data_IF_919122198412
#
_entry.id   IF_919122198412
#
_cell.length_a   1.000
_cell.length_b   1.000
_cell.length_c   1.000
_cell.angle_alpha   90.00
_cell.angle_beta   90.00
_cell.angle_gamma   90.00
#
_symmetry.space_group_name_H-M   'P 1'
#
loop_
_entity.id
_entity.type
_entity.pdbx_description
1 polymer ?
#
# COMPACT_ATOMS: atom_id res chain seq x y z
N UNK A 1 -12.26 2.23 -9.16
CA UNK A 1 -11.19 1.04 -9.52
C UNK A 1 -10.97 0.36 -7.58
N UNK A 2 -11.33 -0.59 -8.12
CA UNK A 2 -11.01 -1.42 -6.94
C UNK A 2 -10.94 -2.84 -7.26
N UNK A 3 -9.67 -3.44 -6.27
CA UNK A 3 -8.68 -4.77 -6.02
C UNK A 3 -9.26 -5.45 -4.99
N UNK A 4 -9.33 -6.93 -5.10
CA UNK A 4 -9.51 -8.00 -3.99
C UNK A 4 -8.40 -8.52 -3.12
N UNK A 5 -8.20 -8.08 -2.27
CA UNK A 5 -6.99 -9.03 -1.27
C UNK A 5 -7.60 -10.54 -1.14
N UNK A 6 -6.62 -11.78 -1.10
CA UNK A 6 -6.94 -12.82 -0.93
C UNK A 6 -6.18 -13.79 0.12
N UNK A 7 -6.61 -14.25 1.02
CA UNK A 7 -5.29 -15.09 1.85
C UNK A 7 -6.18 -16.54 1.10
N UNK A 8 -4.29 -17.06 0.59
CA UNK A 8 -4.63 -18.62 0.44
C UNK A 8 -4.50 -19.41 1.36
N UNK A 9 -5.24 -20.62 1.57
CA UNK A 9 -5.39 -21.77 2.60
C UNK A 9 -4.04 -21.94 3.33
N UNK A 10 -2.95 -21.90 2.89
CA UNK A 10 -1.53 -21.86 3.12
C UNK A 10 -0.90 -20.58 4.13
N UNK A 11 -1.69 -19.66 4.06
CA UNK A 11 -1.63 -18.56 5.04
C UNK A 11 -1.03 -16.98 4.18
N UNK A 12 -0.29 -17.71 3.17
CA UNK A 12 -0.27 -16.19 1.97
C UNK A 12 -1.26 -15.42 1.38
N UNK A 13 -0.73 -14.17 1.19
CA UNK A 13 -1.91 -13.07 1.05
C UNK A 13 -1.36 -12.84 -0.66
N UNK A 14 -2.45 -12.26 -1.49
CA UNK A 14 -2.75 -12.40 -2.57
C UNK A 14 -3.59 -10.61 -3.21
N UNK A 15 -3.04 -10.51 -4.28
CA UNK A 15 -3.83 -9.18 -4.58
C UNK A 15 -4.31 -9.72 -5.71
N UNK A 16 -5.77 -9.35 -5.87
CA UNK A 16 -6.54 -10.34 -7.86
C UNK A 16 -6.47 -8.86 -8.31
N UNK A 17 -5.82 -8.63 -9.53
CA UNK A 17 -5.35 -7.83 -10.59
C UNK A 17 -6.69 -7.96 -11.66
N UNK A 18 -7.43 -8.68 -12.02
CA UNK A 18 -8.52 -9.25 -13.19
C UNK A 18 -8.60 -10.42 -13.63
N UNK A 19 -9.55 -10.45 -14.48
CA UNK A 19 -9.22 -11.58 -15.07
C UNK A 19 -8.74 -11.42 -16.80
N UNK A 20 -8.59 -12.50 -16.88
CA UNK A 20 -7.48 -13.05 -18.52
C UNK A 20 -8.27 -13.60 -18.94
N UNK A 21 -8.21 -13.73 -20.71
CA UNK A 21 -9.06 -14.91 -21.34
C UNK A 21 -7.21 -16.10 -21.74
N UNK A 22 -7.55 -17.30 -21.78
CA UNK A 22 -6.33 -18.16 -22.01
C UNK A 22 -6.66 -17.65 -23.72
N UNK A 23 -5.46 -17.60 -24.31
CA UNK A 23 -5.06 -17.56 -25.46
C UNK A 23 -5.34 -18.94 -26.32
N UNK A 24 -5.79 -19.81 -26.14
CA UNK A 24 -6.38 -20.68 -27.06
C UNK A 24 -7.52 -21.39 -26.96
N UNK A 25 -7.70 -20.92 -25.80
CA UNK A 25 -9.61 -21.83 -25.58
C UNK A 25 -10.15 -20.40 -24.35
N UNK A 26 -9.89 -19.79 -25.02
CA UNK A 26 -10.70 -18.41 -24.19
C UNK A 26 -11.25 -18.65 -22.74
N UNK A 27 -10.72 -19.80 -22.03
CA UNK A 27 -10.65 -20.09 -20.61
C UNK A 27 -10.51 -18.85 -19.89
N UNK A 28 -11.67 -18.28 -18.95
CA UNK A 28 -11.18 -17.28 -17.86
C UNK A 28 -9.73 -17.99 -16.58
N UNK A 29 -8.77 -16.76 -17.27
CA UNK A 29 -7.64 -16.83 -16.00
C UNK A 29 -8.12 -15.87 -15.10
N UNK A 30 -7.76 -16.12 -13.76
CA UNK A 30 -7.54 -15.09 -12.43
C UNK A 30 -5.67 -14.25 -12.71
N UNK A 31 -5.49 -13.31 -12.81
CA UNK A 31 -4.60 -12.68 -12.58
C UNK A 31 -4.19 -12.48 -11.35
N UNK A 32 -2.80 -12.65 -10.53
CA UNK A 32 -3.05 -12.50 -9.05
C UNK A 32 -1.51 -12.61 -9.06
N UNK A 33 -1.34 -11.26 -7.81
CA UNK A 33 0.10 -10.80 -7.42
C UNK A 33 0.47 -11.71 -5.92
N UNK A 34 1.46 -12.03 -5.55
CA UNK A 34 1.74 -12.52 -4.15
C UNK A 34 2.58 -11.04 -3.29
N UNK A 35 1.71 -10.66 -2.33
CA UNK A 35 1.84 -10.11 -1.34
C UNK A 35 3.14 -10.56 -0.08
N UNK A 36 4.26 -11.14 -0.53
CA UNK A 36 5.01 -11.72 0.11
C UNK A 36 5.85 -11.99 -0.98
N UNK A 37 7.75 -11.78 -0.53
CA UNK A 37 8.51 -12.48 -1.50
C UNK A 37 8.56 -13.87 -1.67
N UNK A 38 7.95 -14.30 -3.02
CA UNK A 38 8.08 -15.13 -3.74
C UNK A 38 9.50 -15.73 -4.79
N UNK A 39 10.50 -16.11 -4.92
CA UNK A 39 11.37 -16.30 -5.70
C UNK A 39 10.83 -16.76 -6.86
N UNK A 40 9.99 -17.42 -6.87
CA UNK A 40 9.74 -18.36 -8.43
C UNK A 40 9.14 -17.40 -9.18
N UNK A 41 8.03 -16.57 -9.06
CA UNK A 41 7.41 -15.56 -9.73
C UNK A 41 6.64 -14.59 -8.95
N UNK A 42 6.29 -13.43 -8.79
CA UNK A 42 5.60 -12.03 -8.17
C UNK A 42 3.89 -12.17 -8.90
N UNK A 43 3.79 -12.69 -9.75
CA UNK A 43 2.35 -12.58 -10.82
C UNK A 43 2.14 -14.07 -11.13
N UNK A 44 0.95 -14.50 -11.46
CA UNK A 44 0.36 -15.80 -11.29
C UNK A 44 -0.88 -15.54 -12.45
N UNK A 45 -1.42 -16.46 -13.11
CA UNK A 45 -2.62 -17.07 -13.83
C UNK A 45 -3.36 -18.17 -13.36
N UNK A 46 -4.22 -18.72 -13.04
CA UNK A 46 -4.87 -19.79 -12.46
C UNK A 46 -6.48 -19.50 -13.52
N UNK A 47 -6.64 -20.83 -13.51
CA UNK A 47 -7.87 -21.08 -13.93
C UNK A 47 -9.16 -20.70 -12.92
N UNK A 48 -10.20 -19.46 -13.53
CA UNK A 48 -11.05 -19.00 -12.27
C UNK A 48 -11.74 -20.14 -11.67
N UNK A 49 -12.53 -21.35 -12.22
CA UNK A 49 -13.11 -22.11 -11.12
C UNK A 49 -11.69 -22.69 -10.12
N UNK A 50 -10.70 -23.00 -10.53
CA UNK A 50 -9.60 -23.43 -9.64
C UNK A 50 -9.25 -22.26 -8.24
N UNK A 51 -9.18 -20.97 -8.95
CA UNK A 51 -9.19 -19.98 -7.79
C UNK A 51 -10.31 -19.98 -6.81
N UNK A 52 -11.58 -20.12 -7.15
CA UNK A 52 -12.53 -19.81 -6.45
C UNK A 52 -13.24 -21.20 -6.12
N UNK A 53 -12.61 -21.94 -6.13
CA UNK A 53 -12.93 -23.30 -5.64
C UNK A 53 -12.37 -23.57 -4.38
N UNK A 54 -12.76 -24.83 -3.61
CA UNK A 54 -12.50 -25.49 -2.90
C UNK A 54 -11.10 -26.69 -3.12
N UNK A 55 -10.09 -26.91 -1.68
CA UNK A 55 -9.61 -28.20 -1.86
C UNK A 55 -10.47 -29.12 -1.29
N UNK A 56 -9.46 -30.43 -1.62
CA UNK A 56 -9.93 -31.44 -1.13
C UNK A 56 -10.60 -32.05 0.28
N UNK A 57 -9.98 -30.70 1.33
CA UNK A 57 -10.92 -30.88 2.83
C UNK A 57 -11.85 -29.62 3.07
N UNK A 58 -12.34 -29.29 1.49
CA UNK A 58 -13.69 -29.02 1.72
C UNK A 58 -13.32 -27.35 2.31
N UNK A 59 -12.52 -26.43 2.52
CA UNK A 59 -11.97 -25.27 2.81
C UNK A 59 -11.97 -24.15 1.15
N UNK A 60 -12.06 -23.33 1.03
CA UNK A 60 -12.01 -22.70 -0.06
C UNK A 60 -10.14 -22.04 -0.64
N UNK A 61 -9.99 -22.41 -1.51
CA UNK A 61 -8.60 -22.08 -1.56
C UNK A 61 -7.84 -20.84 -1.79
N UNK A 62 -9.22 -20.10 -1.88
CA UNK A 62 -8.17 -18.42 -1.56
C UNK A 62 -9.94 -17.33 -1.01
N UNK A 63 -9.56 -17.10 0.01
CA UNK A 63 -10.76 -16.35 0.66
C UNK A 63 -10.40 -15.13 0.79
N UNK A 64 -11.24 -14.11 0.71
CA UNK A 64 -11.44 -12.42 0.62
C UNK A 64 -11.10 -12.32 2.07
N UNK A 65 -10.11 -11.25 2.04
CA UNK A 65 -9.88 -10.79 3.03
C UNK A 65 -9.81 -9.22 3.27
N UNK A 66 -10.19 -8.33 2.77
CA UNK A 66 -10.46 -7.05 2.16
C UNK A 66 -10.19 -6.29 0.90
N UNK A 67 -10.80 -5.09 0.47
CA UNK A 67 -10.62 -4.52 -0.76
C UNK A 67 -9.73 -3.94 -0.69
N UNK A 68 -8.73 -3.21 -1.42
CA UNK A 68 -8.39 -1.94 -1.75
C UNK A 68 -9.22 -1.33 -2.89
N UNK A 69 -9.18 -0.20 -2.86
CA UNK A 69 -9.59 1.01 -3.19
C UNK A 69 -8.86 2.25 -3.68
N UNK A 70 -9.43 3.03 -4.67
CA UNK A 70 -9.17 4.23 -4.54
C UNK A 70 -10.64 5.73 -3.56
N UNK A 71 -9.47 6.51 -2.38
CA UNK A 71 -10.57 7.21 -1.41
C UNK A 71 -11.38 7.94 -2.64
N UNK A 72 -12.60 7.32 -2.22
CA UNK A 72 -13.80 9.08 -2.48
C UNK A 72 -14.10 10.09 -1.61
N UNK A 73 -14.60 11.21 -2.00
CA UNK A 73 -14.61 12.16 -1.27
C UNK A 73 -15.30 11.77 0.32
N UNK A 74 -16.67 11.29 0.33
CA UNK A 74 -17.49 10.74 0.66
C UNK A 74 -16.62 9.93 2.36
N UNK A 75 -15.09 9.29 1.72
CA UNK A 75 -14.49 9.00 2.47
C UNK A 75 -13.92 9.90 3.31
N UNK A 76 -13.27 10.83 2.72
CA UNK A 76 -12.17 11.58 3.58
C UNK A 76 -12.23 11.79 5.00
N UNK A 77 -13.18 11.92 5.20
CA UNK A 77 -13.30 12.33 6.76
C UNK A 77 -12.74 11.27 8.06
N UNK A 78 -13.63 10.02 7.29
CA UNK A 78 -13.25 8.28 8.01
C UNK A 78 -11.38 8.40 7.83
N UNK A 79 -11.26 8.84 6.66
CA UNK A 79 -9.32 8.40 6.70
C UNK A 79 -8.29 9.58 7.59
N UNK A 80 -8.74 10.88 7.32
CA UNK A 80 -8.45 11.80 8.18
C UNK A 80 -8.52 11.26 9.62
N UNK A 81 -9.80 10.94 10.16
CA UNK A 81 -9.68 10.77 11.31
C UNK A 81 -8.48 9.43 11.83
N UNK A 82 -8.15 8.80 10.87
CA UNK A 82 -7.17 7.23 11.07
C UNK A 82 -5.71 8.13 11.92
N UNK A 83 -5.32 9.37 11.47
CA UNK A 83 -4.23 9.68 11.74
C UNK A 83 -4.42 10.97 12.70
N UNK A 84 -5.25 11.12 13.07
CA UNK A 84 -6.05 12.26 13.39
C UNK A 84 -5.02 12.47 15.14
N UNK A 85 -5.15 11.23 15.58
CA UNK A 85 -4.91 11.16 17.16
C UNK A 85 -3.21 11.76 17.21
N UNK A 86 -2.43 11.10 16.22
CA UNK A 86 -1.01 11.21 16.14
C UNK A 86 -0.38 12.57 15.57
N UNK A 87 -1.19 13.30 14.61
CA UNK A 87 -1.12 14.32 13.88
C UNK A 87 -1.69 15.60 14.45
N UNK A 88 -2.83 15.66 14.90
CA UNK A 88 -3.87 16.94 15.28
C UNK A 88 -2.61 17.87 16.25
N UNK A 89 -1.36 17.84 16.25
CA UNK A 89 -0.72 18.64 17.45
C UNK A 89 -2.01 19.20 18.35
N UNK A 90 -1.94 20.46 18.59
CA UNK A 90 -2.95 21.26 19.88
C UNK A 90 -4.52 21.74 18.78
N UNK A 91 -4.84 20.96 17.38
CA UNK A 91 -6.02 21.18 16.23
C UNK A 91 -6.96 20.36 16.89
N UNK A 92 -7.96 21.45 17.08
CA UNK A 92 -9.12 20.33 16.88
C UNK A 92 -9.56 19.55 15.66
N UNK A 93 -11.03 18.35 15.48
CA UNK A 93 -10.76 17.49 14.06
C UNK A 93 -11.06 18.64 12.83
N UNK A 94 -11.68 19.82 13.20
CA UNK A 94 -12.42 20.82 12.07
C UNK A 94 -11.16 21.53 11.85
N UNK A 95 -10.13 22.37 12.71
CA UNK A 95 -9.24 22.31 12.04
C UNK A 95 -8.07 22.11 11.25
N UNK A 96 -7.85 20.58 11.83
CA UNK A 96 -7.00 19.59 11.14
C UNK A 96 -7.83 19.28 9.76
N UNK A 97 -8.76 18.97 9.66
CA UNK A 97 -9.78 18.39 8.12
C UNK A 97 -9.29 19.93 7.31
N UNK A 98 -9.62 21.58 8.13
CA UNK A 98 -9.43 22.30 7.37
C UNK A 98 -8.12 22.56 6.72
N UNK A 99 -6.82 22.48 7.79
CA UNK A 99 -5.55 22.28 7.13
C UNK A 99 -4.84 21.40 6.08
N UNK A 100 -5.46 20.40 5.37
CA UNK A 100 -5.25 20.07 4.97
C UNK A 100 -6.08 20.27 3.68
N UNK A 101 -6.77 21.13 3.09
CA UNK A 101 -7.25 21.30 2.23
C UNK A 101 -6.49 22.11 1.30
N UNK A 102 -5.01 22.98 2.41
CA UNK A 102 -4.32 23.51 1.72
C UNK A 102 -2.91 22.90 1.69
N UNK A 103 -2.76 21.90 2.20
CA UNK A 103 -1.66 20.84 2.24
C UNK A 103 -1.29 20.36 1.09
N UNK A 104 0.16 20.78 -0.01
CA UNK A 104 0.36 20.20 -1.07
C UNK A 104 -0.01 18.74 -1.28
N UNK A 105 0.68 18.01 -0.65
CA UNK A 105 0.70 16.92 -0.41
C UNK A 105 -0.42 16.34 -0.17
N UNK A 106 -1.38 16.46 0.34
CA UNK A 106 -2.62 16.01 0.53
C UNK A 106 -3.28 15.98 -0.63
N UNK A 107 -3.39 17.25 -1.56
CA UNK A 107 -3.98 17.58 -2.62
C UNK A 107 -3.51 17.28 -4.18
N UNK A 108 -1.81 16.84 -3.99
CA UNK A 108 -1.56 16.02 -5.06
C UNK A 108 -1.08 14.38 -5.21
N UNK A 109 -1.71 14.30 -4.18
CA UNK A 109 -1.39 12.51 -3.93
C UNK A 109 -2.37 11.78 -4.74
N UNK A 110 -2.50 10.38 -4.68
CA UNK A 110 -3.62 9.59 -4.96
C UNK A 110 -3.72 8.85 -3.62
N UNK A 111 -4.63 8.41 -2.86
CA UNK A 111 -4.94 7.73 -1.56
C UNK A 111 -5.33 6.87 -2.14
N UNK A 112 -5.39 5.30 -1.53
CA UNK A 112 -5.82 4.39 -1.57
C UNK A 112 -5.91 4.48 0.03
N UNK A 113 -7.50 3.27 -0.08
CA UNK A 113 -8.03 3.00 1.36
C UNK A 113 -8.18 1.28 0.94
N UNK A 114 -7.96 0.91 2.19
CA UNK A 114 -7.88 -0.75 2.60
C UNK A 114 -9.39 -0.68 3.38
N UNK A 115 -9.90 -1.46 2.57
CA UNK A 115 -11.62 -2.12 3.66
C UNK A 115 -10.88 -3.80 4.26
N UNK A 116 -11.61 -4.09 5.36
CA UNK A 116 -11.51 -5.10 5.63
C UNK A 116 -12.55 -6.36 5.17
N UNK A 117 -12.58 -7.97 5.14
CA UNK A 117 -13.40 -8.47 4.39
C UNK A 117 -15.28 -8.19 4.54
N UNK A 118 -15.29 -7.36 5.69
CA UNK A 118 -16.68 -6.91 6.41
C UNK A 118 -17.35 -5.56 5.55
N UNK A 119 -16.31 -4.82 4.71
CA UNK A 119 -15.82 -3.45 4.27
C UNK A 119 -16.21 -2.71 5.16
N UNK A 120 -15.25 -2.90 6.35
CA UNK A 120 -15.08 -1.53 6.85
C UNK A 120 -13.59 -0.94 6.53
N UNK A 121 -13.75 0.15 6.63
CA UNK A 121 -12.25 0.66 6.43
C UNK A 121 -11.54 1.08 7.49
N UNK A 122 -10.44 0.57 7.09
CA UNK A 122 -9.48 -0.13 7.92
C UNK A 122 -7.90 0.54 7.97
N UNK A 123 -7.23 0.71 6.73
CA UNK A 123 -6.27 1.54 6.73
C UNK A 123 -6.27 2.53 5.30
N UNK A 124 -5.35 3.30 5.39
CA UNK A 124 -5.17 4.69 3.99
C UNK A 124 -3.98 4.89 4.14
N UNK A 125 -3.47 5.35 2.99
CA UNK A 125 -2.24 6.01 2.58
C UNK A 125 -2.18 6.94 1.94
N UNK A 126 -1.41 7.93 1.41
CA UNK A 126 -0.97 8.66 0.51
C UNK A 126 -0.13 8.65 -0.68
N UNK A 127 -0.09 8.17 -2.10
CA UNK A 127 0.63 8.20 -3.04
C UNK A 127 1.22 9.27 -3.63
N UNK A 128 2.65 9.40 -3.25
CA UNK A 128 2.89 11.20 -4.39
C UNK A 128 4.02 10.55 -5.49
N UNK A 129 3.87 10.85 -6.60
CA UNK A 129 4.97 10.25 -7.74
C UNK A 129 5.87 11.65 -7.84
N UNK A 130 6.92 11.44 -7.60
CA UNK A 130 8.00 12.27 -7.65
C UNK A 130 8.28 12.48 -8.74
N UNK A 131 8.94 10.90 -9.59
CA UNK A 131 9.67 10.62 -10.71
C UNK A 131 9.17 9.58 -11.28
N UNK A 132 9.42 9.35 -12.33
CA UNK A 132 8.78 8.01 -13.38
C UNK A 132 9.55 6.92 -12.55
N UNK A 133 10.28 6.41 -11.47
CA UNK A 133 10.68 5.79 -10.97
C UNK A 133 10.67 5.71 -9.35
N UNK A 134 10.25 7.04 -8.79
CA UNK A 134 10.24 7.20 -7.17
C UNK A 134 8.53 7.00 -7.23
N UNK A 135 8.36 6.70 -5.95
CA UNK A 135 7.08 7.26 -5.35
C UNK A 135 7.04 7.31 -3.75
N UNK A 136 6.24 8.13 -3.64
CA UNK A 136 6.23 8.65 -2.33
C UNK A 136 5.46 7.67 -1.22
N UNK A 137 4.88 7.21 -0.08
CA UNK A 137 4.28 7.21 0.77
C UNK A 137 3.92 8.41 2.04
N UNK A 138 2.71 9.17 2.19
CA UNK A 138 2.32 9.70 2.86
C UNK A 138 1.12 9.80 3.58
N UNK A 139 1.21 10.11 4.72
CA UNK A 139 0.06 9.64 5.41
C UNK A 139 -0.61 8.32 5.87
N UNK A 140 0.16 7.17 6.08
CA UNK A 140 0.25 6.07 6.38
C UNK A 140 -0.78 6.09 7.49
N UNK A 141 -1.72 5.41 7.78
CA UNK A 141 -2.61 5.50 8.62
C UNK A 141 -3.29 4.12 9.24
N UNK A 142 -3.60 3.63 10.07
CA UNK A 142 -4.02 2.45 10.51
C UNK A 142 -5.85 3.16 11.37
N UNK A 143 -6.31 2.84 11.21
CA UNK A 143 -7.94 3.24 12.31
C UNK A 143 -7.50 2.29 13.51
N UNK A 144 -7.59 3.27 14.68
CA UNK A 144 -7.23 3.03 15.86
C UNK A 144 -7.59 1.77 16.45
N UNK A 145 -8.90 1.37 15.72
CA UNK A 145 -9.41 0.03 16.66
C UNK A 145 -8.62 -1.07 15.84
N UNK A 146 -8.05 -0.66 14.99
CA UNK A 146 -7.63 -1.91 13.66
C UNK A 146 -6.08 -2.10 13.88
N UNK A 147 -5.77 -1.29 15.01
CA UNK A 147 -3.91 -1.07 14.61
C UNK A 147 -3.55 -2.24 15.62
N UNK A 148 -2.32 -2.96 15.26
CA UNK A 148 -1.60 -3.64 15.46
C UNK A 148 -1.95 -5.42 15.13
N UNK A 149 -2.94 -4.94 13.96
CA UNK A 149 -3.75 -6.53 13.26
C UNK A 149 -2.84 -6.75 11.68
N UNK A 150 -2.06 -5.34 11.62
CA UNK A 150 -1.18 -5.88 10.24
C UNK A 150 -2.01 -5.23 8.83
N UNK A 151 -2.55 -4.46 9.11
CA UNK A 151 -3.66 -3.47 7.87
C UNK A 151 -2.49 -2.84 7.10
N UNK A 152 -1.79 -1.56 7.96
CA UNK A 152 -1.05 -0.66 7.13
C UNK A 152 0.19 -1.66 6.77
N UNK A 153 0.76 -2.61 6.98
CA UNK A 153 1.76 -3.67 6.22
C UNK A 153 1.32 -3.83 4.78
N UNK A 154 -0.11 -4.44 4.84
CA UNK A 154 -1.11 -4.96 4.10
C UNK A 154 -1.45 -4.45 2.85
N UNK A 155 -1.83 -2.95 3.68
CA UNK A 155 -1.87 -1.95 2.18
C UNK A 155 -1.12 -1.38 1.74
N UNK A 156 -0.16 -1.44 2.39
CA UNK A 156 1.48 -0.84 1.47
C UNK A 156 2.29 -2.10 0.86
N UNK A 157 1.79 -3.36 1.41
CA UNK A 157 2.11 -4.03 0.07
C UNK A 157 1.13 -4.40 -1.17
N UNK A 158 0.04 -4.50 -0.68
CA UNK A 158 -0.68 -4.20 -2.08
C UNK A 158 -0.76 -2.73 -3.19
N UNK A 159 -0.23 -1.57 -2.39
CA UNK A 159 0.04 -0.73 -3.11
C UNK A 159 1.45 -0.81 -3.60
N UNK A 160 2.54 -1.36 -3.05
CA UNK A 160 3.60 -1.66 -3.96
C UNK A 160 3.55 -2.30 -5.61
N UNK A 161 2.70 -3.50 -4.94
CA UNK A 161 2.39 -4.78 -5.67
C UNK A 161 1.57 -3.77 -6.95
N UNK A 162 0.88 -3.83 -7.13
CA UNK A 162 -0.32 -2.76 -7.73
C UNK A 162 0.81 -1.82 -8.48
N UNK A 163 1.22 -1.34 -8.26
CA UNK A 163 2.71 -0.08 -8.91
C UNK A 163 3.61 -0.84 -9.79
N UNK A 164 4.10 -1.56 -9.15
CA UNK A 164 5.18 -2.78 -9.71
C UNK A 164 4.35 -3.97 -10.54
N UNK A 165 3.44 -3.98 -10.80
CA UNK A 165 2.92 -4.36 -11.71
C UNK A 165 2.54 -3.63 -13.09
N UNK A 166 2.60 -2.28 -13.05
CA UNK A 166 2.53 -1.49 -14.17
C UNK A 166 3.74 -1.25 -14.43
N UNK A 167 5.07 -1.01 -13.45
CA UNK A 167 6.39 -0.87 -13.55
C UNK A 167 7.25 -1.49 -12.58
N UNK A 168 7.61 -2.65 -13.21
CA UNK A 168 8.88 -3.20 -12.04
C UNK A 168 9.64 -2.55 -11.33
N UNK A 169 10.26 -1.65 -11.99
CA UNK A 169 11.74 -0.74 -11.37
C UNK A 169 11.39 -0.03 -10.52
N UNK A 170 9.94 0.17 -10.12
CA UNK A 170 9.69 1.40 -9.12
C UNK A 170 10.48 0.90 -7.74
N UNK A 171 10.43 2.30 -7.75
CA UNK A 171 11.40 2.77 -6.05
C UNK A 171 10.41 3.33 -4.96
N UNK A 172 10.23 2.49 -3.62
CA UNK A 172 9.63 3.68 -2.60
C UNK A 172 10.06 4.48 -1.62
N UNK A 173 9.83 5.46 -1.39
CA UNK A 173 10.39 5.78 0.04
C UNK A 173 8.76 6.34 0.88
N UNK A 174 9.58 6.64 1.63
CA UNK A 174 8.86 7.35 3.46
C UNK A 174 9.56 7.53 4.36
N UNK A 175 9.12 8.70 4.89
CA UNK A 175 9.05 9.02 6.50
C UNK A 175 8.65 8.61 7.53
N UNK A 176 9.50 7.41 8.36
CA UNK A 176 9.13 6.47 9.47
C UNK A 176 8.82 7.30 10.49
N UNK A 177 7.88 7.92 10.93
CA UNK A 177 7.37 8.27 11.93
C UNK A 177 6.92 7.17 13.49
N UNK A 178 7.09 6.08 12.69
CA UNK A 178 7.23 4.30 13.70
C UNK A 178 8.39 4.04 13.86
N UNK A 179 8.97 2.71 14.34
CA UNK A 179 9.51 2.05 14.35
C UNK A 179 10.12 1.48 13.05
N UNK A 180 11.26 2.24 12.45
CA UNK A 180 11.99 1.28 11.00
C UNK A 180 11.84 -0.32 10.64
N UNK A 181 12.08 -1.14 12.11
CA UNK A 181 11.60 -2.12 11.93
C UNK A 181 10.31 -2.49 10.69
N UNK A 182 9.46 -1.90 10.96
CA UNK A 182 7.95 -2.17 10.52
C UNK A 182 8.52 -2.18 8.82
N UNK A 183 9.18 -0.97 8.73
CA UNK A 183 8.91 -1.05 7.27
C UNK A 183 10.57 -1.85 6.68
N UNK A 184 11.63 -2.02 7.19
CA UNK A 184 12.24 -3.73 7.07
C UNK A 184 11.96 -4.51 6.47
N UNK A 185 10.55 -5.10 7.34
CA UNK A 185 10.37 -6.31 6.99
C UNK A 185 9.41 -6.24 5.51
N UNK A 186 9.21 -4.64 4.91
CA UNK A 186 8.18 -4.79 4.04
C UNK A 186 9.48 -3.89 2.70
N UNK A 187 10.80 -4.20 3.12
CA UNK A 187 12.08 -4.33 2.03
C UNK A 187 12.33 -2.25 1.75
N UNK A 188 12.32 -1.83 2.78
CA UNK A 188 12.81 -0.99 2.76
C UNK A 188 13.76 -0.57 3.61
N UNK A 189 14.81 0.22 3.34
CA UNK A 189 16.06 0.67 4.07
C UNK A 189 16.62 1.95 4.31
N UNK A 190 17.20 2.45 5.63
CA UNK A 190 16.89 3.96 6.05
C UNK A 190 18.31 3.90 5.36
N UNK A 191 18.04 5.53 4.59
CA UNK A 191 18.72 6.04 3.51
C UNK A 191 19.84 6.45 4.53
N UNK A 192 21.13 6.73 3.69
CA UNK A 192 22.54 7.17 3.88
C UNK A 192 22.27 8.96 4.85
N UNK A 193 23.10 9.44 5.22
CA UNK A 193 23.30 10.50 6.25
C UNK A 193 22.53 11.59 5.48
N UNK A 194 23.38 12.06 4.21
CA UNK A 194 23.17 12.95 2.93
C UNK A 194 22.26 12.96 2.76
N UNK A 195 20.74 12.21 2.99
CA UNK A 195 19.57 11.96 2.54
C UNK A 195 18.51 11.76 3.88
N UNK A 196 19.05 12.16 4.92
CA UNK A 196 17.99 12.49 6.26
C UNK A 196 18.21 13.96 6.88
N UNK A 197 17.19 14.44 6.32
CA UNK A 197 16.47 15.88 6.26
C UNK A 197 15.53 16.40 7.80
N UNK A 198 14.84 15.56 7.95
CA UNK A 198 13.66 15.57 8.56
C UNK A 198 13.93 14.75 9.77
N UNK A 199 15.31 15.00 10.73
CA UNK A 199 15.72 13.95 12.50
C UNK A 199 14.31 14.55 13.33
N UNK A 200 13.75 13.75 14.12
CA UNK A 200 14.19 12.20 14.35
C UNK A 200 13.70 11.97 13.25
N UNK A 201 12.91 11.78 12.19
CA UNK A 201 11.85 10.87 11.12
C UNK A 201 12.68 10.41 9.89
N UNK A 202 13.12 9.10 10.49
CA UNK A 202 14.61 8.82 8.95
C UNK A 202 13.80 8.40 7.95
N UNK A 203 14.20 9.12 6.90
CA UNK A 203 13.95 8.74 5.28
C UNK A 203 14.52 7.34 5.14
N UNK A 204 13.38 6.29 4.54
CA UNK A 204 13.92 5.07 4.12
C UNK A 204 13.50 4.84 2.67
N UNK A 205 13.96 3.63 1.85
CA UNK A 205 13.57 3.74 0.49
C UNK A 205 13.90 2.07 0.13
N UNK A 206 12.84 1.51 -0.82
CA UNK A 206 12.90 0.49 -1.19
C UNK A 206 14.25 0.44 -2.01
N UNK A 207 15.13 -0.98 -2.74
CA UNK A 207 16.12 -1.41 -3.12
C UNK A 207 17.18 -1.19 -2.70
N UNK A 208 18.63 -2.08 -3.05
CA UNK A 208 19.76 -1.59 -2.73
C UNK A 208 20.64 -0.26 -3.27
N UNK A 209 20.37 0.31 -3.95
CA UNK A 209 20.90 0.79 -4.95
C UNK A 209 20.88 2.26 -4.19
N UNK A 210 21.80 3.27 -4.07
CA UNK A 210 21.69 4.88 -3.97
C UNK A 210 20.47 5.22 -4.09
N UNK A 211 20.10 6.06 -4.06
CA UNK A 211 19.30 7.44 -4.67
C UNK A 211 20.14 8.28 -5.09
N UNK A 212 19.94 8.58 -6.46
CA UNK A 212 20.58 9.38 -7.15
C UNK A 212 20.29 10.82 -7.04
N UNK A 213 21.07 11.89 -6.85
CA UNK A 213 21.12 13.04 -6.56
C UNK A 213 20.00 13.52 -6.74
N UNK A 214 19.24 13.90 -8.05
CA UNK A 214 18.18 14.45 -8.22
C UNK A 214 16.73 13.66 -7.42
N UNK A 215 16.83 12.30 -7.33
CA UNK A 215 16.43 11.64 -6.41
C UNK A 215 16.02 12.22 -4.74
N UNK A 216 17.48 12.29 -4.77
CA UNK A 216 17.71 13.35 -3.01
C UNK A 216 17.10 14.22 -2.88
N UNK A 217 17.23 15.34 -3.81
CA UNK A 217 16.36 16.36 -4.50
C UNK A 217 15.01 16.79 -3.83
N UNK A 218 14.53 15.61 -4.15
CA UNK A 218 13.11 15.54 -4.41
C UNK A 218 12.71 15.14 -2.92
N UNK A 219 13.49 14.26 -1.90
CA UNK A 219 13.34 13.93 -0.38
C UNK A 219 13.35 15.42 0.24
N UNK A 220 13.96 15.94 0.19
CA UNK A 220 13.89 17.87 0.28
C UNK A 220 12.99 18.70 0.30
N UNK A 221 12.19 18.25 -0.85
CA UNK A 221 10.80 19.21 -1.19
C UNK A 221 9.73 18.35 -1.07
N UNK A 222 9.45 17.21 -0.40
CA UNK A 222 8.70 16.30 0.32
C UNK A 222 7.74 16.79 1.63
N UNK A 223 8.68 17.73 2.63
CA UNK A 223 7.95 18.83 3.28
C UNK A 223 7.92 19.85 3.61
#
# INVERSE_FOLDING_TARGET
MSWTLYRHYKGNHYLRLGVAAHSEDLTPQVVYRCLYDNPAARTWVRPQPMFEGVIEDGRTRFTPVGRLRLVQPEDMLTVLAFGYGEWKQDKTFDQYCAGKDTDRNHLRGTRYLLEDAAGQPVAALNVLRFRERLIGFASVATSPEHRGKGYGSLLLRAVMELHRFAQPDLRFVLFSEIKPAIYERLGFCILPPEHQHFLPTPAMATGDTPLSATEGEFLKAYF
#
